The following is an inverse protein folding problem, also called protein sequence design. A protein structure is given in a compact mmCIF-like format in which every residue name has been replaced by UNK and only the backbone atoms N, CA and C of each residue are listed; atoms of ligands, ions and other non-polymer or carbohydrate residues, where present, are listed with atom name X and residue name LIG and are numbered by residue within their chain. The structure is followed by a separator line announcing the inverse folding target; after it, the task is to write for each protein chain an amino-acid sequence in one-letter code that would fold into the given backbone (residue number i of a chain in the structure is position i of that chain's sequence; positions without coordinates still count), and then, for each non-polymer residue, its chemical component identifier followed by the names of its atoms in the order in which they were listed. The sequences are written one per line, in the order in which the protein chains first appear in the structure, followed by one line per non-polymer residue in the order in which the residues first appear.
data_IF_770477457860
#
_entry.id   IF_770477457860
#
_cell.length_a   1.000
_cell.length_b   1.000
_cell.length_c   1.000
_cell.angle_alpha   90.00
_cell.angle_beta   90.00
_cell.angle_gamma   90.00
#
_symmetry.space_group_name_H-M   'P 1'
#
loop_
_entity.id
_entity.type
_entity.pdbx_description
1 polymer ?
#
# COMPACT_ATOMS: atom_id res chain seq x y z
N UNK A 1 6.58 -11.11 8.99
CA UNK A 1 7.01 -12.18 10.01
C UNK A 1 8.48 -12.18 9.68
N UNK A 2 8.97 -12.26 8.61
CA UNK A 2 10.66 -12.70 8.20
C UNK A 2 11.28 -11.56 8.35
N UNK A 3 11.30 -10.17 8.65
CA UNK A 3 11.97 -9.24 9.57
C UNK A 3 12.20 -9.28 11.12
N UNK A 4 11.18 -9.98 11.65
CA UNK A 4 11.27 -10.37 12.93
C UNK A 4 11.94 -11.53 13.66
N UNK A 5 11.54 -12.33 12.58
CA UNK A 5 12.98 -13.55 12.51
C UNK A 5 14.29 -13.16 12.72
N UNK A 6 14.61 -12.65 11.44
CA UNK A 6 15.81 -11.79 11.54
C UNK A 6 16.24 -10.82 12.55
N UNK A 7 15.31 -10.18 12.91
CA UNK A 7 15.51 -9.38 14.16
C UNK A 7 16.28 -10.27 15.75
N UNK A 8 15.76 -11.54 15.29
CA UNK A 8 15.80 -11.90 16.67
C UNK A 8 17.21 -13.00 16.19
N UNK A 9 17.24 -13.24 15.14
CA UNK A 9 18.74 -13.97 14.71
C UNK A 9 19.81 -12.90 15.20
N UNK A 10 19.50 -11.71 14.66
CA UNK A 10 20.49 -10.25 14.90
C UNK A 10 20.77 -10.19 15.93
N UNK A 11 20.31 -10.33 17.05
CA UNK A 11 19.56 -10.27 18.70
C UNK A 11 20.46 -11.03 19.12
N UNK A 12 21.30 -12.39 18.76
CA UNK A 12 21.15 -13.83 19.50
C UNK A 12 23.17 -13.61 18.71
N UNK A 13 23.11 -13.18 17.60
CA UNK A 13 24.52 -13.70 16.64
C UNK A 13 24.70 -12.21 16.57
N UNK A 14 24.86 -11.48 16.86
CA UNK A 14 25.94 -10.22 16.51
C UNK A 14 25.35 -9.39 14.87
N UNK A 15 24.85 -10.42 14.17
CA UNK A 15 24.97 -10.46 12.57
C UNK A 15 23.32 -9.69 12.25
N UNK A 16 23.29 -8.78 11.64
CA UNK A 16 21.95 -8.01 10.93
C UNK A 16 22.26 -7.91 9.60
N UNK A 17 22.35 -8.39 9.03
CA UNK A 17 22.36 -8.62 7.24
C UNK A 17 21.07 -9.59 6.92
N UNK A 18 21.02 -10.59 7.54
CA UNK A 18 19.62 -10.66 7.23
C UNK A 18 18.59 -9.98 7.65
N UNK A 19 18.58 -9.29 8.77
CA UNK A 19 17.42 -8.17 8.77
C UNK A 19 17.78 -6.89 7.32
N UNK A 20 18.95 -6.53 7.57
CA UNK A 20 18.90 -5.50 6.16
C UNK A 20 17.91 -6.24 5.34
N UNK A 21 18.84 -7.22 4.33
CA UNK A 21 18.26 -8.36 3.75
C UNK A 21 16.91 -8.58 3.38
N UNK A 22 15.85 -8.74 4.02
CA UNK A 22 14.57 -8.56 4.73
C UNK A 22 13.54 -7.16 4.37
N UNK A 23 14.25 -5.95 4.74
CA UNK A 23 14.02 -4.64 4.49
C UNK A 23 14.11 -4.67 3.11
N UNK A 24 15.47 -4.57 2.48
CA UNK A 24 15.36 -4.78 0.63
C UNK A 24 14.41 -5.34 0.07
N UNK A 25 13.82 -6.42 0.56
CA UNK A 25 13.16 -7.53 -0.17
C UNK A 25 11.78 -6.90 -0.14
N UNK A 26 11.18 -6.48 1.02
CA UNK A 26 9.76 -5.92 1.19
C UNK A 26 9.91 -4.66 0.51
N UNK A 27 10.92 -3.26 0.33
CA UNK A 27 10.75 -2.64 -0.62
C UNK A 27 10.80 -2.62 -1.94
N UNK A 28 12.02 -3.58 -2.71
CA UNK A 28 11.67 -4.22 -3.86
C UNK A 28 10.73 -4.66 -4.37
N UNK A 29 9.58 -5.72 -3.89
CA UNK A 29 8.80 -6.82 -4.11
C UNK A 29 7.58 -6.60 -3.71
N UNK A 30 7.49 -6.07 -2.32
CA UNK A 30 6.19 -5.62 -1.48
C UNK A 30 5.36 -4.15 -1.72
N UNK A 31 6.19 -3.74 -1.95
CA UNK A 31 5.79 -1.81 -1.36
C UNK A 31 5.76 -1.23 -2.99
N UNK A 32 4.86 -1.32 -3.40
CA UNK A 32 4.24 -0.38 -4.93
C UNK A 32 5.36 0.76 -5.25
N UNK A 33 6.20 0.16 -6.42
CA UNK A 33 7.43 1.20 -6.66
C UNK A 33 6.81 2.03 -7.94
N UNK A 34 7.62 2.78 -8.22
CA UNK A 34 7.24 4.03 -9.39
C UNK A 34 6.16 3.56 -10.25
N UNK A 35 6.82 2.44 -11.16
CA UNK A 35 5.81 1.34 -12.21
C UNK A 35 4.48 1.28 -11.45
N UNK A 36 4.28 0.73 -10.66
CA UNK A 36 3.32 0.05 -9.69
C UNK A 36 1.96 1.26 -9.31
N UNK A 37 2.50 2.71 -8.64
CA UNK A 37 1.70 3.47 -8.66
C UNK A 37 2.28 4.82 -9.07
N UNK A 38 1.82 5.12 -10.13
CA UNK A 38 2.56 6.05 -10.89
C UNK A 38 2.71 7.42 -10.51
N UNK A 39 3.51 8.18 -9.73
CA UNK A 39 3.26 9.90 -9.31
C UNK A 39 2.33 10.72 -10.29
N UNK A 40 2.08 10.28 -11.40
CA UNK A 40 1.60 11.12 -12.49
C UNK A 40 -0.15 10.92 -12.49
N UNK A 41 -0.55 9.83 -11.86
CA UNK A 41 -2.00 9.76 -10.89
C UNK A 41 -2.16 9.58 -9.68
N UNK A 42 -0.72 9.99 -8.85
CA UNK A 42 -1.24 10.28 -7.61
C UNK A 42 -1.13 11.36 -7.30
N UNK A 43 -0.34 12.28 -7.54
CA UNK A 43 -0.15 13.88 -7.55
C UNK A 43 -1.28 13.97 -7.60
N UNK A 44 -2.20 13.71 -8.44
CA UNK A 44 -3.76 14.21 -8.46
C UNK A 44 -4.95 13.85 -7.72
N UNK A 45 -4.49 13.05 -6.40
CA UNK A 45 -5.55 13.36 -5.47
C UNK A 45 -5.56 14.28 -4.56
N UNK A 46 -6.76 14.81 -4.40
CA UNK A 46 -7.90 15.89 -3.78
C UNK A 46 -7.92 15.19 -2.76
N UNK A 47 -7.03 15.44 -0.93
CA UNK A 47 -8.07 15.15 -0.24
C UNK A 47 -9.18 15.83 0.91
N UNK A 48 -9.45 16.19 -0.22
CA UNK A 48 -10.87 17.20 0.18
C UNK A 48 -12.01 16.16 -0.05
N UNK A 49 -11.84 15.18 -1.53
CA UNK A 49 -12.66 14.61 -2.02
C UNK A 49 -11.77 12.94 -2.38
N UNK A 50 -11.34 12.39 -1.15
CA UNK A 50 -10.69 11.35 -1.44
C UNK A 50 -11.06 10.18 -2.20
N UNK A 51 -12.44 10.12 -2.00
CA UNK A 51 -13.19 8.39 -3.03
C UNK A 51 -14.46 9.00 -3.16
N UNK A 52 -15.11 7.95 -3.69
CA UNK A 52 -16.20 7.92 -4.35
C UNK A 52 -17.14 6.78 -3.51
N UNK A 53 -17.80 7.15 -3.17
CA UNK A 53 -18.96 6.11 -1.94
C UNK A 53 -19.40 4.83 -2.88
N UNK A 54 -19.00 3.57 -2.53
CA UNK A 54 -19.97 2.22 -2.83
C UNK A 54 -19.69 1.63 -1.83
N UNK A 55 -20.98 0.42 -1.53
CA UNK A 55 -22.01 0.22 -0.44
C UNK A 55 -20.75 -1.23 -0.52
N UNK A 56 -20.80 -1.62 0.67
CA UNK A 56 -20.36 -3.36 0.66
C UNK A 56 -21.74 -4.05 0.82
N UNK A 57 -21.34 -5.50 0.60
CA UNK A 57 -22.43 -5.88 0.64
C UNK A 57 -22.78 -7.60 1.21
N UNK A 58 -23.58 -8.44 1.89
CA UNK A 58 -23.47 -9.36 2.56
C UNK A 58 -22.97 -10.40 1.79
N UNK A 59 -23.69 -10.18 0.59
CA UNK A 59 -23.48 -11.68 -0.21
C UNK A 59 -22.92 -11.05 -1.70
N UNK A 60 -22.02 -11.74 -2.48
CA UNK A 60 -20.77 -11.67 -3.72
C UNK A 60 -21.79 -11.59 -4.65
N UNK A 61 -23.02 -12.10 -4.76
CA UNK A 61 -24.32 -12.07 -5.99
C UNK A 61 -24.83 -10.70 -6.40
N UNK A 62 -24.34 -9.63 -5.37
CA UNK A 62 -24.92 -8.42 -4.97
C UNK A 62 -23.70 -7.62 -5.88
N UNK A 63 -22.83 -8.05 -6.01
CA UNK A 63 -21.26 -7.05 -7.07
C UNK A 63 -21.82 -7.15 -8.82
N UNK A 64 -21.43 -5.97 -8.66
CA UNK A 64 -20.68 -5.19 -8.82
C UNK A 64 -21.71 -3.74 -7.92
N UNK A 65 -20.87 -2.87 -6.86
CA UNK A 65 -21.38 -1.96 -5.84
C UNK A 65 -21.63 -0.78 -6.87
N UNK A 66 -22.84 -0.43 -7.25
CA UNK A 66 -22.34 1.16 -7.48
C UNK A 66 -22.26 2.33 -7.26
N UNK A 67 -21.65 3.19 -7.84
CA UNK A 67 -20.75 4.17 -7.22
C UNK A 67 -21.80 5.14 -6.76
N UNK A 68 -22.13 6.16 -5.64
CA UNK A 68 -22.78 7.02 -5.82
C UNK A 68 -22.16 8.62 -5.07
N UNK A 69 -22.38 9.31 -6.06
CA UNK A 69 -21.86 10.75 -6.74
C UNK A 69 -22.38 11.52 -5.67
N UNK A 70 -23.66 11.35 -4.78
CA UNK A 70 -24.26 12.06 -4.40
C UNK A 70 -24.04 11.97 -2.31
N UNK A 71 -23.28 10.69 -2.45
CA UNK A 71 -23.53 10.62 -0.42
C UNK A 71 -21.98 11.32 -0.03
N UNK A 72 -22.20 11.63 0.98
CA UNK A 72 -21.08 12.55 1.51
C UNK A 72 -19.78 11.77 1.92
N UNK A 73 -18.76 12.03 2.04
CA UNK A 73 -17.28 11.64 2.02
C UNK A 73 -16.33 12.48 2.96
N UNK A 74 -15.91 12.06 3.69
CA UNK A 74 -15.10 13.54 4.84
C UNK A 74 -14.13 13.78 3.69
N UNK A 75 -12.99 14.36 4.60
CA UNK A 75 -11.99 14.86 4.13
C UNK A 75 -10.72 14.24 4.57
N UNK A 76 -9.60 14.11 4.31
CA UNK A 76 -8.03 13.46 4.85
C UNK A 76 -7.06 14.56 5.21
N UNK A 77 -7.30 14.16 6.58
CA UNK A 77 -6.22 15.61 7.54
C UNK A 77 -4.91 14.73 7.20
N UNK A 78 -4.27 13.84 6.59
CA UNK A 78 -2.62 13.57 6.58
C UNK A 78 -2.09 13.65 5.10
N UNK A 79 -3.53 13.36 4.23
CA UNK A 79 -2.53 13.16 2.76
C UNK A 79 -1.39 14.61 2.61
N UNK A 80 -1.85 15.24 2.42
CA UNK A 80 -0.93 17.06 2.24
C UNK A 80 0.28 16.97 3.49
N UNK A 81 0.31 16.32 4.89
CA UNK A 81 1.23 16.25 5.57
C UNK A 81 2.43 14.98 5.24
N UNK A 82 1.93 14.29 4.71
CA UNK A 82 2.60 13.06 4.39
C UNK A 82 3.34 13.62 2.62
N UNK A 83 2.45 14.13 1.78
CA UNK A 83 3.20 14.46 0.87
C UNK A 83 4.37 15.70 1.05
N UNK A 84 3.79 16.70 2.07
CA UNK A 84 5.06 17.47 2.18
C UNK A 84 6.40 16.83 2.98
N UNK A 85 6.34 15.70 3.84
CA UNK A 85 7.10 15.28 4.64
C UNK A 85 8.13 14.43 3.72
N UNK A 86 7.90 13.66 2.47
CA UNK A 86 8.46 12.73 1.75
C UNK A 86 8.48 12.75 0.78
N UNK A 87 7.88 14.29 0.11
CA UNK A 87 7.90 14.48 -1.25
C UNK A 87 7.85 14.32 -2.61
N UNK A 88 6.89 13.10 -2.29
CA UNK A 88 5.96 12.83 -3.41
C UNK A 88 4.43 12.02 -2.96
N UNK A 89 3.61 11.78 -3.99
CA UNK A 89 1.89 11.54 -3.27
C UNK A 89 2.20 10.15 -3.45
N UNK A 90 3.09 9.07 -3.39
CA UNK A 90 3.14 7.65 -3.27
C UNK A 90 2.94 7.42 -2.11
N UNK A 91 2.41 6.48 -1.71
CA UNK A 91 2.01 5.54 -0.70
C UNK A 91 3.32 4.61 -0.31
N UNK A 92 3.69 4.64 0.67
CA UNK A 92 5.30 3.89 1.15
C UNK A 92 4.88 2.83 2.68
N UNK A 93 3.58 1.99 2.04
CA UNK A 93 3.12 0.77 2.25
C UNK A 93 3.05 -0.30 1.71
N UNK A 94 3.15 -1.71 2.11
CA UNK A 94 3.05 -3.23 2.11
C UNK A 94 1.67 -3.76 1.33
N UNK A 95 1.78 -3.62 0.08
CA UNK A 95 0.58 -4.74 -0.40
C UNK A 95 0.37 -5.99 -0.13
N UNK A 96 -0.89 -6.61 0.25
CA UNK A 96 -0.69 -7.46 1.17
C UNK A 96 -0.69 -8.96 0.64
N UNK A 97 -0.47 -9.19 -0.81
CA UNK A 97 -0.97 -10.71 -1.63
C UNK A 97 0.22 -10.23 -2.51
N UNK A 98 1.22 -10.77 -2.84
CA UNK A 98 1.86 -11.27 -3.91
C UNK A 98 1.89 -12.61 -4.85
N UNK A 99 1.41 -12.70 -6.19
CA UNK A 99 1.74 -13.75 -6.67
C UNK A 99 3.36 -14.04 -7.36
N UNK A 100 4.40 -14.38 -6.71
CA UNK A 100 5.57 -14.79 -6.40
C UNK A 100 6.12 -15.18 -7.56
N UNK A 101 5.54 -16.53 -8.02
CA UNK A 101 6.28 -17.30 -9.13
C UNK A 101 5.19 -16.70 -10.41
N UNK A 102 4.44 -15.65 -10.21
CA UNK A 102 3.08 -15.40 -11.54
C UNK A 102 2.59 -17.01 -11.89
N UNK A 103 2.12 -17.09 -11.04
CA UNK A 103 1.10 -18.97 -10.96
C UNK A 103 0.27 -18.51 -11.88
N UNK A 104 -0.81 -16.96 -11.70
CA UNK A 104 -2.09 -17.01 -12.49
C UNK A 104 -2.05 -16.07 -14.07
N UNK A 105 -0.25 -15.35 -14.35
CA UNK A 105 -0.12 -14.96 -15.39
C UNK A 105 -0.57 -13.52 -15.88
N UNK A 106 -0.99 -12.92 -14.75
CA UNK A 106 -1.42 -11.46 -15.00
C UNK A 106 0.15 -10.80 -15.38
#
# INVERSE_FOLDING_TARGET
YYMWLEAMYGKLTGDFSGFKTSWDVTEKYVIPGATDQPEASMSKYDPTKPATYAAEHPDPSMYPSQLDFSAPVGQDPIGNELKSTYGNSQVYGMHWLLDVDNWYGF
#
